data_IF_226556388528
#
_entry.id   IF_226556388528
#
_cell.length_a   1.000
_cell.length_b   1.000
_cell.length_c   1.000
_cell.angle_alpha   90.00
_cell.angle_beta   90.00
_cell.angle_gamma   90.00
#
_symmetry.space_group_name_H-M   'P 1'
#
loop_
_entity.id
_entity.type
_entity.pdbx_description
1 polymer ?
#
# COMPACT_ATOMS: atom_id res chain seq x y z
N UNK A 1 35.40 38.84 -7.54
CA UNK A 1 34.74 38.18 -8.10
C UNK A 1 34.61 36.53 -7.60
N UNK A 2 33.21 36.92 -6.32
CA UNK A 2 33.09 35.40 -5.72
C UNK A 2 31.53 34.77 -5.77
N UNK A 3 31.68 33.69 -6.30
CA UNK A 3 30.23 32.55 -6.87
C UNK A 3 29.92 32.18 -5.83
N UNK A 4 28.57 32.88 -4.99
CA UNK A 4 27.73 32.68 -4.10
C UNK A 4 26.98 31.01 -4.69
N UNK A 5 27.47 29.72 -4.37
CA UNK A 5 26.69 28.83 -4.74
C UNK A 5 25.39 28.44 -4.81
N UNK A 6 24.58 28.70 -5.24
CA UNK A 6 22.71 28.64 -5.07
C UNK A 6 22.78 26.91 -4.28
N UNK A 7 22.33 26.83 -3.20
CA UNK A 7 22.47 25.52 -2.87
C UNK A 7 20.39 25.21 -3.06
N UNK A 8 20.63 24.58 -3.80
CA UNK A 8 18.94 24.37 -4.22
C UNK A 8 18.29 23.34 -3.37
N UNK A 9 17.30 23.86 -2.76
CA UNK A 9 16.69 22.98 -1.63
C UNK A 9 15.74 22.34 -2.53
N UNK A 10 16.39 21.13 -2.79
CA UNK A 10 15.41 20.08 -3.56
C UNK A 10 14.39 19.98 -2.57
N UNK A 11 13.30 20.33 -2.90
CA UNK A 11 11.62 19.88 -2.45
C UNK A 11 11.70 18.50 -2.76
N UNK A 12 11.69 17.83 -0.92
CA UNK A 12 11.55 17.00 -0.91
C UNK A 12 10.31 16.13 -1.85
N UNK A 13 10.06 15.71 -2.85
CA UNK A 13 9.10 15.35 -3.76
C UNK A 13 8.51 14.19 -2.73
N UNK A 14 7.23 14.53 -2.37
CA UNK A 14 6.09 13.87 -1.72
C UNK A 14 5.97 13.26 -2.75
N UNK A 15 6.45 11.42 -2.44
CA UNK A 15 6.72 10.21 -3.39
C UNK A 15 4.91 10.56 -3.57
N UNK A 16 4.66 10.63 -5.39
CA UNK A 16 3.51 10.51 -5.63
C UNK A 16 2.44 9.66 -5.33
N UNK A 17 1.51 9.73 -4.22
CA UNK A 17 0.57 9.02 -3.79
C UNK A 17 -0.61 8.97 -4.72
N UNK A 18 -0.70 7.75 -5.33
CA UNK A 18 -1.89 7.50 -6.18
C UNK A 18 -3.12 6.90 -4.90
N UNK A 19 -4.62 7.68 -5.15
CA UNK A 19 -5.51 7.52 -4.51
C UNK A 19 -5.80 6.27 -5.40
N UNK A 20 -6.74 5.16 -4.60
CA UNK A 20 -7.50 3.89 -5.30
C UNK A 20 -8.53 3.84 -4.35
N UNK A 21 -9.63 3.05 -4.86
CA UNK A 21 -10.62 2.99 -3.96
C UNK A 21 -10.70 1.38 -3.76
N UNK A 22 -11.18 0.66 -2.90
CA UNK A 22 -11.15 -0.67 -2.97
C UNK A 22 -12.87 -0.73 -2.40
N UNK A 23 -13.69 -1.49 -2.90
CA UNK A 23 -15.06 -2.82 -1.99
C UNK A 23 -14.69 -3.69 -1.11
N UNK A 24 -15.00 -3.78 0.13
CA UNK A 24 -15.01 -5.23 1.18
C UNK A 24 -16.36 -5.71 0.89
N UNK A 25 -16.46 -6.52 1.21
CA UNK A 25 -17.65 -7.23 2.00
C UNK A 25 -17.55 -6.85 3.67
N UNK A 26 -18.61 -6.90 4.21
CA UNK A 26 -18.88 -6.08 5.29
C UNK A 26 -18.22 -7.34 6.43
N UNK A 27 -17.87 -8.66 6.37
CA UNK A 27 -17.21 -9.19 6.85
C UNK A 27 -15.80 -9.05 6.99
N UNK A 28 -14.95 -8.91 5.75
CA UNK A 28 -13.58 -8.75 5.53
C UNK A 28 -12.97 -7.19 6.57
N UNK A 29 -14.36 -6.62 6.21
CA UNK A 29 -14.04 -4.67 6.41
C UNK A 29 -14.01 -4.83 8.09
N UNK A 30 -14.96 -5.38 8.92
CA UNK A 30 -15.07 -6.15 10.29
C UNK A 30 -13.84 -6.93 10.77
N UNK A 31 -13.59 -7.70 10.21
CA UNK A 31 -12.18 -8.82 10.33
C UNK A 31 -11.12 -7.24 10.30
N UNK A 32 -10.81 -6.57 9.46
CA UNK A 32 -9.34 -5.33 9.08
C UNK A 32 -9.91 -4.58 10.14
N UNK A 33 -10.64 -4.17 10.85
CA UNK A 33 -11.23 -3.24 11.96
C UNK A 33 -10.61 -3.66 13.28
N UNK A 34 -11.01 -5.27 13.57
CA UNK A 34 -10.97 -5.75 14.96
C UNK A 34 -9.15 -6.08 14.53
N UNK A 35 -8.71 -6.20 13.45
CA UNK A 35 -7.23 -6.71 12.94
C UNK A 35 -6.10 -5.03 13.88
N UNK A 36 -6.98 -4.02 13.61
CA UNK A 36 -6.17 -2.78 13.88
C UNK A 36 -6.19 -2.70 15.77
N UNK A 37 -7.41 -2.37 15.96
CA UNK A 37 -7.68 -2.54 17.40
C UNK A 37 -6.90 -3.28 18.33
N UNK A 38 -6.86 -4.97 17.69
CA UNK A 38 -5.64 -5.46 18.77
C UNK A 38 -4.56 -5.17 18.54
N UNK A 39 -3.66 -4.15 18.21
CA UNK A 39 -2.62 -3.92 18.31
C UNK A 39 -2.59 -3.11 19.01
N UNK A 40 -1.10 -2.55 19.67
CA UNK A 40 -0.91 -1.56 20.98
C UNK A 40 0.32 -0.80 20.17
N UNK A 41 0.57 0.21 19.72
CA UNK A 41 -0.92 1.07 20.03
C UNK A 41 -2.00 0.70 17.85
N UNK A 42 -2.75 0.83 18.98
CA UNK A 42 -3.92 0.78 17.67
C UNK A 42 -3.41 1.27 15.99
N UNK A 43 -3.41 0.28 15.07
CA UNK A 43 -3.61 0.53 13.62
C UNK A 43 -4.49 1.16 12.78
N UNK A 44 -3.66 2.24 11.93
CA UNK A 44 -5.04 2.49 11.02
C UNK A 44 -5.03 1.47 10.24
N UNK A 45 -6.70 1.33 9.36
CA UNK A 45 -6.82 0.72 8.80
C UNK A 45 -6.37 1.09 7.01
N UNK A 46 -6.49 2.72 6.90
CA UNK A 46 -5.17 3.07 5.62
C UNK A 46 -3.47 2.23 5.66
N UNK A 47 -3.16 1.85 7.11
CA UNK A 47 -2.10 1.38 7.05
C UNK A 47 -2.22 -0.22 6.52
N UNK A 48 -2.82 -0.60 7.61
CA UNK A 48 -3.13 -2.34 7.09
C UNK A 48 -3.26 -2.44 5.93
N UNK A 49 -3.78 -1.55 5.24
CA UNK A 49 -4.51 -1.58 3.71
C UNK A 49 -2.37 -1.38 3.06
N UNK A 50 -1.74 -0.48 2.69
CA UNK A 50 -0.99 -0.33 2.33
C UNK A 50 0.22 -1.45 2.59
N UNK A 51 -0.11 -2.03 4.21
CA UNK A 51 0.86 -3.08 4.43
C UNK A 51 0.32 -4.65 3.31
N UNK A 52 -1.06 -4.97 3.77
CA UNK A 52 -0.93 -5.97 2.66
C UNK A 52 -0.74 -5.82 0.93
N UNK A 53 -1.04 -4.63 0.75
CA UNK A 53 -0.52 -4.21 -0.73
C UNK A 53 0.88 -4.40 -1.09
N UNK A 54 1.79 -3.66 -0.03
CA UNK A 54 3.17 -3.71 -0.02
C UNK A 54 3.24 -5.60 0.36
N UNK A 55 3.05 -6.33 1.06
CA UNK A 55 3.45 -7.39 1.11
C UNK A 55 3.22 -8.77 -0.13
N UNK A 56 2.05 -8.36 -0.81
CA UNK A 56 1.82 -8.77 -1.61
C UNK A 56 2.60 -8.50 -3.12
N UNK A 57 2.92 -7.32 -2.94
CA UNK A 57 3.96 -7.03 -4.28
C UNK A 57 5.24 -7.82 -3.97
N UNK A 58 5.89 -7.61 -2.50
CA UNK A 58 6.94 -8.17 -2.37
C UNK A 58 7.00 -9.76 -2.27
N UNK A 59 5.86 -10.51 -1.99
CA UNK A 59 6.00 -11.75 -2.31
C UNK A 59 5.99 -12.47 -4.11
N UNK A 60 5.49 -11.23 -4.88
CA UNK A 60 5.53 -11.68 -6.05
C UNK A 60 6.68 -11.05 -6.79
N UNK A 61 7.23 -10.14 -6.06
CA UNK A 61 8.38 -9.06 -6.96
C UNK A 61 9.32 -10.41 -7.49
N UNK A 62 9.72 -11.52 -7.08
CA UNK A 62 10.55 -12.74 -7.64
C UNK A 62 9.34 -13.64 -8.68
N UNK A 63 7.93 -14.34 -8.12
CA UNK A 63 7.70 -14.99 -8.82
C UNK A 63 6.47 -14.29 -9.88
N UNK A 64 6.42 -15.21 -11.12
CA UNK A 64 5.57 -14.66 -11.94
C UNK A 64 4.48 -15.01 -11.52
N UNK A 65 3.27 -13.93 -11.51
CA UNK A 65 2.12 -14.15 -10.88
C UNK A 65 1.18 -14.83 -11.95
N UNK A 66 1.23 -16.50 -11.41
CA UNK A 66 -0.50 -16.74 -11.89
C UNK A 66 -1.24 -16.74 -11.23
N UNK A 67 -2.09 -15.95 -11.94
CA UNK A 67 -3.40 -15.89 -11.37
C UNK A 67 -4.60 -17.12 -11.86
N UNK A 68 -4.91 -17.63 -10.94
CA UNK A 68 -6.05 -18.82 -11.55
C UNK A 68 -7.32 -17.82 -11.85
N UNK A 69 -6.89 -17.63 -13.39
CA UNK A 69 -8.18 -17.41 -13.74
C UNK A 69 -8.80 -18.47 -13.81
N UNK A 70 -9.50 -18.35 -13.30
CA UNK A 70 -10.68 -19.62 -13.29
C UNK A 70 -11.40 -18.94 -14.80
N UNK A 71 -11.10 -20.30 -15.64
CA UNK A 71 -11.89 -20.16 -16.81
C UNK A 71 -13.29 -20.61 -16.44
N UNK A 72 -13.90 -20.04 -16.33
CA UNK A 72 -16.05 -19.96 -16.62
C UNK A 72 -16.52 -20.59 -17.68
N UNK A 73 -16.13 -21.44 -18.01
CA UNK A 73 -16.60 -22.41 -19.02
C UNK A 73 -15.81 -23.91 -19.13
N UNK A 74 -16.02 -25.47 -18.97
CA UNK A 74 -15.74 -26.28 -19.51
C UNK A 74 -16.67 -27.04 -19.24
#
# INVERSE_FOLDING_TARGET
>A
MVQIGVMSLTRQSNPKRKRFSIALDVADYDALQKLGAAQRPPLKQQYLIELAVKNLLDQYANRQLSFPLDRPNA
#
